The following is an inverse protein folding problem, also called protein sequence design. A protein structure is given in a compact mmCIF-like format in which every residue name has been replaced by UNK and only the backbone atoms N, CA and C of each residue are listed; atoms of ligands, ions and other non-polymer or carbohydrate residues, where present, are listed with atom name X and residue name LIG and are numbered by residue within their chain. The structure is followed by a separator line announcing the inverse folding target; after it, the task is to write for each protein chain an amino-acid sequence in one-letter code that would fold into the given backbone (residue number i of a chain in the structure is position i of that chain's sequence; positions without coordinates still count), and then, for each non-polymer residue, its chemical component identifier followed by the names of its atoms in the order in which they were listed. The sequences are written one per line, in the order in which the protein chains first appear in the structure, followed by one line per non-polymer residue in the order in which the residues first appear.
data_IF_382773514568
#
_entry.id   IF_382773514568
#
_cell.length_a   1.000
_cell.length_b   1.000
_cell.length_c   1.000
_cell.angle_alpha   90.00
_cell.angle_beta   90.00
_cell.angle_gamma   90.00
#
_symmetry.space_group_name_H-M   'P 1'
#
loop_
_entity.id
_entity.type
_entity.pdbx_description
1 polymer ?
#
# COMPACT_ATOMS: atom_id res chain seq x y z
N UNK A 1 -22.25 -27.81 16.10
CA UNK A 1 -21.15 -28.29 17.41
C UNK A 1 -20.77 -29.04 17.52
N UNK A 2 -20.99 -30.39 17.31
CA UNK A 2 -20.47 -31.75 17.16
C UNK A 2 -19.30 -32.18 16.08
N UNK A 3 -19.41 -31.66 15.00
CA UNK A 3 -17.99 -31.60 13.99
C UNK A 3 -16.70 -30.61 14.71
N UNK A 4 -16.97 -29.32 15.33
CA UNK A 4 -16.06 -28.12 15.17
C UNK A 4 -14.95 -28.88 16.24
N UNK A 5 -15.16 -29.50 17.33
CA UNK A 5 -14.34 -29.75 18.06
C UNK A 5 -13.03 -30.76 17.64
N UNK A 6 -13.38 -31.51 16.65
CA UNK A 6 -12.51 -32.53 15.34
C UNK A 6 -11.40 -30.99 14.57
N UNK A 7 -11.99 -29.97 14.28
CA UNK A 7 -11.46 -28.91 13.73
C UNK A 7 -10.08 -28.45 14.71
N UNK A 8 -11.20 -28.24 15.92
CA UNK A 8 -10.09 -27.37 16.44
C UNK A 8 -8.90 -28.87 17.38
N UNK A 9 -9.31 -30.17 17.46
CA UNK A 9 -8.76 -30.65 18.05
C UNK A 9 -7.19 -30.88 16.76
N UNK A 10 -7.54 -31.13 15.55
CA UNK A 10 -7.02 -31.16 14.47
C UNK A 10 -5.70 -30.24 14.45
N UNK A 11 -6.11 -28.71 14.69
CA UNK A 11 -6.47 -27.33 14.38
C UNK A 11 -4.63 -27.47 16.00
N UNK A 12 -4.63 -27.89 16.74
CA UNK A 12 -4.07 -27.36 18.11
C UNK A 12 -2.85 -28.44 17.88
N UNK A 13 -3.20 -29.85 17.29
CA UNK A 13 -2.11 -30.64 17.86
C UNK A 13 -0.38 -30.19 17.47
N UNK A 14 0.10 -30.35 18.52
CA UNK A 14 1.41 -29.78 18.27
C UNK A 14 2.55 -31.17 17.37
N UNK A 15 3.28 -30.55 16.96
CA UNK A 15 4.26 -31.60 16.33
C UNK A 15 3.96 -31.91 14.66
N UNK A 16 2.67 -31.74 14.15
CA UNK A 16 2.40 -31.92 12.82
C UNK A 16 1.96 -30.51 12.46
N UNK A 17 2.57 -30.66 11.40
CA UNK A 17 2.80 -29.28 10.20
C UNK A 17 0.93 -28.87 9.81
N UNK A 18 1.13 -27.70 9.47
CA UNK A 18 -0.31 -27.17 9.09
C UNK A 18 -0.16 -28.34 7.65
N UNK A 19 0.65 -28.02 7.05
CA UNK A 19 0.64 -28.92 5.65
C UNK A 19 0.28 -30.68 5.25
N UNK A 20 0.89 -31.13 6.17
CA UNK A 20 0.94 -32.27 6.73
C UNK A 20 -1.18 -32.94 6.98
N UNK A 21 -1.32 -31.61 8.18
CA UNK A 21 -3.12 -31.67 8.43
C UNK A 21 -3.67 -31.27 6.91
N UNK A 22 -3.45 -31.04 6.18
CA UNK A 22 -4.12 -30.16 5.05
C UNK A 22 -4.31 -31.45 4.13
N UNK A 23 -2.97 -32.43 3.45
CA UNK A 23 -3.01 -33.26 2.95
C UNK A 23 -3.67 -34.72 3.71
N UNK A 24 -4.16 -34.74 4.94
CA UNK A 24 -4.82 -35.79 5.63
C UNK A 24 -6.04 -35.69 5.47
N UNK A 25 -6.59 -33.99 5.63
CA UNK A 25 -8.08 -33.64 4.77
C UNK A 25 -8.26 -33.58 3.29
N UNK A 26 -6.98 -34.17 2.52
CA UNK A 26 -7.31 -34.64 0.96
C UNK A 26 -7.60 -36.17 1.07
N UNK A 27 -7.62 -37.15 2.13
CA UNK A 27 -8.13 -38.50 2.10
C UNK A 27 -8.70 -38.62 2.69
N UNK A 28 -9.15 -38.20 3.58
CA UNK A 28 -10.36 -38.22 5.08
C UNK A 28 -11.41 -36.83 4.76
N UNK A 29 -12.82 -37.36 4.18
CA UNK A 29 -13.64 -36.10 4.30
C UNK A 29 -14.07 -35.43 5.07
N UNK A 30 -13.21 -35.41 6.36
CA UNK A 30 -13.70 -35.02 7.48
C UNK A 30 -12.43 -34.67 8.89
N UNK A 31 -12.20 -34.00 9.67
CA UNK A 31 -11.30 -33.96 11.16
C UNK A 31 -11.71 -35.23 11.45
N UNK A 32 -13.04 -35.35 11.34
CA UNK A 32 -13.85 -36.64 12.69
C UNK A 32 -13.45 -37.70 12.12
N UNK A 33 -13.21 -37.87 10.51
CA UNK A 33 -12.34 -39.65 10.18
C UNK A 33 -11.46 -39.22 10.43
N UNK A 34 -10.53 -38.39 10.46
CA UNK A 34 -8.84 -38.61 11.15
C UNK A 34 -8.38 -38.58 12.29
N UNK A 35 -9.96 -38.36 12.93
CA UNK A 35 -9.67 -38.50 14.88
C UNK A 35 -10.30 -40.28 14.91
N UNK A 36 -11.13 -40.78 14.06
CA UNK A 36 -11.33 -42.11 14.35
C UNK A 36 -10.23 -43.04 13.82
N UNK A 37 -9.54 -42.56 12.60
CA UNK A 37 -8.54 -43.24 12.23
C UNK A 37 -7.65 -44.15 13.11
N UNK A 38 -7.18 -45.47 12.39
CA UNK A 38 -6.10 -46.09 12.92
C UNK A 38 -4.63 -45.42 12.19
N UNK A 39 -3.68 -45.55 13.13
CA UNK A 39 -2.01 -44.82 12.72
C UNK A 39 -2.13 -45.75 11.72
N UNK A 40 -2.22 -46.95 11.66
CA UNK A 40 -1.62 -47.35 9.71
C UNK A 40 -2.65 -46.98 8.71
N UNK A 41 -3.81 -45.98 8.92
CA UNK A 41 -4.54 -45.63 7.81
C UNK A 41 -4.04 -44.36 8.03
N UNK A 42 -3.64 -43.60 9.35
CA UNK A 42 -2.85 -42.09 8.90
C UNK A 42 -1.62 -42.20 7.95
N UNK A 43 -0.89 -43.59 8.35
CA UNK A 43 0.42 -43.43 7.28
C UNK A 43 0.40 -44.26 6.13
N UNK A 44 -0.95 -44.65 5.70
CA UNK A 44 -1.03 -45.17 4.11
C UNK A 44 -1.17 -43.42 3.18
N UNK A 45 -1.84 -42.07 3.86
CA UNK A 45 -1.91 -41.13 3.25
C UNK A 45 -0.43 -40.53 2.59
N UNK A 46 1.36 -40.70 3.35
CA UNK A 46 2.23 -40.37 3.14
C UNK A 46 2.24 -39.08 3.85
N UNK A 47 1.03 -38.47 4.60
CA UNK A 47 1.18 -36.93 5.00
C UNK A 47 1.81 -37.29 6.15
N UNK A 48 1.87 -38.24 7.00
CA UNK A 48 2.50 -38.38 8.61
C UNK A 48 3.76 -39.28 8.40
N UNK A 49 4.49 -39.13 9.35
CA UNK A 49 5.83 -40.07 10.02
C UNK A 49 4.82 -40.80 10.84
N UNK A 50 5.91 -41.58 11.50
CA UNK A 50 5.07 -42.99 12.58
C UNK A 50 5.10 -42.05 13.77
N UNK A 51 5.92 -41.17 13.98
CA UNK A 51 6.10 -40.08 15.61
C UNK A 51 4.62 -39.51 15.30
N UNK A 52 4.33 -38.77 13.93
CA UNK A 52 3.19 -37.88 13.75
C UNK A 52 1.47 -38.45 13.97
N UNK A 53 2.06 -39.77 13.41
CA UNK A 53 0.79 -41.01 13.53
C UNK A 53 0.52 -41.28 14.94
N UNK A 54 1.35 -41.26 15.66
CA UNK A 54 1.29 -41.66 17.54
C UNK A 54 0.78 -40.48 18.46
N UNK A 55 1.11 -39.32 17.69
CA UNK A 55 0.20 -38.02 18.27
C UNK A 55 -0.82 -38.21 18.09
N UNK A 56 -1.22 -38.29 16.62
CA UNK A 56 -2.68 -38.34 16.14
C UNK A 56 -3.07 -39.44 17.20
N UNK A 57 -2.61 -40.39 17.48
CA UNK A 57 -3.22 -41.37 18.41
C UNK A 57 -4.23 -41.26 19.82
N UNK A 58 -3.43 -39.91 19.87
CA UNK A 58 -3.69 -38.99 21.21
C UNK A 58 -5.29 -38.26 21.25
N UNK A 59 -6.49 -39.17 21.66
CA UNK A 59 -7.63 -38.83 21.19
C UNK A 59 -8.07 -37.82 22.34
N UNK A 60 -7.74 -37.44 23.13
CA UNK A 60 -7.54 -36.36 23.66
C UNK A 60 -8.55 -35.28 23.41
N UNK A 61 -9.58 -34.86 23.27
CA UNK A 61 -10.65 -33.65 22.81
C UNK A 61 -10.59 -32.43 24.14
N UNK A 62 -10.03 -32.79 25.46
CA UNK A 62 -9.79 -31.84 26.70
C UNK A 62 -9.61 -30.43 26.09
N UNK A 63 -8.33 -30.02 25.35
CA UNK A 63 -7.87 -28.97 24.69
C UNK A 63 -8.35 -28.55 24.09
N UNK A 64 -8.99 -29.39 23.10
CA UNK A 64 -10.34 -28.26 21.82
C UNK A 64 -11.55 -28.13 22.62
N UNK A 65 -11.92 -28.75 23.59
CA UNK A 65 -13.54 -28.31 24.51
C UNK A 65 -12.54 -27.09 25.39
N UNK A 66 -11.72 -27.00 25.97
CA UNK A 66 -10.90 -25.87 26.33
C UNK A 66 -11.02 -24.85 25.75
N UNK A 67 -10.41 -24.87 24.51
CA UNK A 67 -10.47 -23.83 23.71
C UNK A 67 -11.73 -23.22 22.81
N UNK A 68 -13.22 -24.21 22.94
CA UNK A 68 -14.28 -23.93 22.52
C UNK A 68 -15.19 -23.16 23.86
N UNK A 69 -14.78 -23.68 24.78
CA UNK A 69 -14.99 -23.21 26.37
C UNK A 69 -14.80 -21.51 26.61
N UNK A 70 -13.57 -20.87 25.97
CA UNK A 70 -12.76 -19.83 26.07
C UNK A 70 -13.67 -19.05 25.12
N UNK A 71 -14.08 -19.45 23.79
CA UNK A 71 -14.23 -18.50 22.59
C UNK A 71 -15.78 -18.24 23.17
N UNK A 72 -16.31 -19.36 23.73
CA UNK A 72 -18.01 -18.65 24.02
C UNK A 72 -17.66 -17.98 25.41
N UNK A 73 -16.77 -17.81 26.09
CA UNK A 73 -16.54 -16.90 27.21
C UNK A 73 -16.61 -15.62 26.59
N UNK A 74 -15.69 -15.89 26.05
CA UNK A 74 -15.26 -14.18 24.97
C UNK A 74 -16.13 -13.70 24.02
N UNK A 75 -16.78 -14.37 23.46
CA UNK A 75 -18.21 -13.72 22.38
C UNK A 75 -16.98 -13.58 21.19
N UNK A 76 -16.07 -15.48 21.14
CA UNK A 76 -15.30 -15.10 19.98
C UNK A 76 -16.20 -16.63 18.83
N UNK A 77 -15.93 -16.37 17.50
CA UNK A 77 -16.49 -16.99 16.49
C UNK A 77 -15.11 -17.59 15.81
N UNK A 78 -15.47 -19.24 15.40
CA UNK A 78 -14.77 -20.00 14.77
C UNK A 78 -15.15 -19.77 13.21
N UNK A 79 -14.36 -19.89 12.27
CA UNK A 79 -14.65 -20.28 10.92
C UNK A 79 -13.91 -21.01 10.58
N UNK A 80 -14.32 -22.64 10.02
CA UNK A 80 -13.14 -23.70 9.45
C UNK A 80 -13.42 -23.25 8.13
N UNK A 81 -12.33 -24.18 7.29
CA UNK A 81 -12.25 -24.53 5.91
C UNK A 81 -13.35 -24.66 4.71
N UNK A 82 -14.45 -25.66 6.04
CA UNK A 82 -15.72 -26.09 5.28
C UNK A 82 -16.52 -24.60 5.27
N UNK A 83 -16.46 -24.25 6.66
CA UNK A 83 -17.44 -23.47 6.39
C UNK A 83 -17.63 -22.26 4.89
N UNK A 84 -19.10 -21.97 5.08
CA UNK A 84 -19.49 -21.29 3.42
C UNK A 84 -18.70 -19.50 3.52
N UNK A 85 -18.42 -19.24 4.52
CA UNK A 85 -17.94 -17.95 4.70
C UNK A 85 -16.34 -18.11 5.09
N UNK A 86 -15.80 -18.89 5.03
CA UNK A 86 -14.58 -19.03 4.66
C UNK A 86 -13.94 -18.68 3.34
N UNK A 87 -12.95 -17.72 2.88
CA UNK A 87 -12.60 -17.01 1.97
C UNK A 87 -11.83 -17.96 1.09
N UNK A 88 -12.58 -18.00 -0.49
CA UNK A 88 -12.12 -19.20 -1.06
C UNK A 88 -10.53 -18.78 -1.64
N UNK A 89 -10.33 -17.08 -1.57
CA UNK A 89 -8.96 -16.48 -1.45
C UNK A 89 -7.92 -16.68 -0.58
N UNK A 90 -8.50 -17.35 0.70
CA UNK A 90 -7.55 -17.87 1.48
C UNK A 90 -7.35 -19.51 0.99
N UNK A 91 -8.40 -19.94 0.96
CA UNK A 91 -8.50 -21.42 1.05
C UNK A 91 -7.29 -21.82 -0.04
N UNK A 92 -6.93 -20.41 -1.37
CA UNK A 92 -6.11 -20.81 -2.47
C UNK A 92 -4.39 -20.83 -2.31
N UNK A 93 -4.47 -20.33 -0.82
CA UNK A 93 -2.83 -20.08 -0.96
C UNK A 93 -2.14 -21.48 -0.53
N UNK A 94 -0.90 -21.61 -0.47
CA UNK A 94 0.14 -22.42 -0.47
C UNK A 94 0.27 -23.23 0.94
N UNK A 95 -0.39 -22.78 1.64
CA UNK A 95 -0.79 -23.04 3.17
C UNK A 95 -1.57 -22.41 4.41
N UNK A 96 -3.26 -22.81 3.41
CA UNK A 96 -4.12 -22.04 4.20
C UNK A 96 -4.57 -22.33 5.43
N UNK A 97 -4.72 -21.64 6.91
CA UNK A 97 -4.70 -21.52 7.91
C UNK A 97 -6.26 -23.19 8.22
N UNK A 98 -6.61 -23.87 9.10
CA UNK A 98 -7.48 -24.88 8.76
C UNK A 98 -8.83 -24.30 9.50
N UNK A 99 -8.92 -23.52 10.41
CA UNK A 99 -9.53 -22.88 10.86
C UNK A 99 -8.95 -20.97 11.34
N UNK A 100 -10.42 -19.81 11.39
CA UNK A 100 -9.55 -18.78 12.14
C UNK A 100 -10.31 -18.63 13.52
N UNK A 101 -9.91 -18.04 14.51
CA UNK A 101 -10.60 -17.97 15.40
C UNK A 101 -10.82 -16.22 14.87
N UNK A 102 -12.28 -15.78 15.27
CA UNK A 102 -12.90 -14.43 15.23
C UNK A 102 -13.11 -13.38 16.16
N UNK A 103 -12.74 -12.27 16.46
CA UNK A 103 -14.25 -11.45 17.12
C UNK A 103 -14.57 -9.94 16.50
N UNK A 104 -15.78 -9.78 16.07
CA UNK A 104 -16.03 -8.88 15.71
C UNK A 104 -17.58 -9.95 14.52
N UNK A 105 -17.49 -9.14 13.07
CA UNK A 105 -18.26 -9.32 12.50
C UNK A 105 -17.54 -10.33 11.32
N UNK A 106 -17.59 -11.10 10.76
CA UNK A 106 -16.82 -11.75 9.59
C UNK A 106 -17.71 -11.70 8.14
N UNK A 107 -16.70 -10.72 7.50
CA UNK A 107 -17.71 -10.10 6.06
C UNK A 107 -17.36 -11.48 5.20
N UNK A 108 -18.12 -11.52 3.82
CA UNK A 108 -17.73 -12.15 2.95
C UNK A 108 -16.72 -11.47 2.21
N UNK A 109 -15.34 -11.93 2.78
CA UNK A 109 -14.33 -11.55 1.95
C UNK A 109 -13.90 -11.47 0.03
N UNK A 110 -14.64 -12.32 0.14
CA UNK A 110 -14.86 -12.89 -1.59
C UNK A 110 -15.50 -11.57 -2.14
N UNK A 111 -16.56 -11.06 -1.73
CA UNK A 111 -17.21 -9.68 -1.85
C UNK A 111 -16.64 -8.46 -1.67
N UNK A 112 -15.61 -8.77 -0.84
CA UNK A 112 -14.31 -7.12 -0.46
C UNK A 112 -13.52 -6.81 -1.45
N UNK A 113 -13.39 -5.76 -1.80
CA UNK A 113 -11.90 -5.11 -2.52
C UNK A 113 -11.02 -5.09 -1.17
N UNK A 114 -11.12 -6.05 -0.48
CA UNK A 114 -10.05 -5.78 1.09
C UNK A 114 -8.35 -5.22 0.55
N UNK A 115 -7.76 -4.61 1.05
CA UNK A 115 -6.25 -3.75 0.79
C UNK A 115 -5.91 -4.55 1.94
N UNK A 116 -4.79 -4.80 1.69
CA UNK A 116 -3.45 -4.93 3.05
C UNK A 116 -2.78 -3.41 2.90
N UNK A 117 -2.66 -2.70 4.23
CA UNK A 117 -1.71 -1.89 3.97
C UNK A 117 -0.88 -2.63 5.54
N UNK A 118 0.68 -2.05 4.79
CA UNK A 118 1.45 -2.45 5.66
C UNK A 118 2.95 -1.50 5.60
N UNK A 119 3.53 -1.85 6.98
CA UNK A 119 4.73 -0.70 6.74
C UNK A 119 5.63 -1.20 8.10
N UNK A 120 6.83 -0.39 8.26
CA UNK A 120 7.70 -0.53 9.64
C UNK A 120 7.26 -0.09 10.86
N UNK A 121 7.07 -0.54 11.96
CA UNK A 121 6.90 -0.16 13.48
C UNK A 121 7.69 1.04 13.38
N UNK A 122 8.44 1.53 13.08
CA UNK A 122 9.45 2.50 13.50
C UNK A 122 9.53 3.68 12.17
N UNK A 123 8.12 3.92 12.16
CA UNK A 123 8.07 4.77 10.74
C UNK A 123 8.01 6.19 10.80
N UNK A 124 8.30 7.18 9.83
CA UNK A 124 8.25 8.65 9.98
C UNK A 124 7.20 9.09 10.20
N UNK A 125 6.99 10.93 10.75
CA UNK A 125 5.63 11.70 11.07
C UNK A 125 5.26 11.43 8.87
N UNK A 126 5.78 11.48 8.05
CA UNK A 126 5.63 11.03 7.05
C UNK A 126 4.85 9.73 6.29
N UNK A 127 5.38 8.83 7.18
CA UNK A 127 4.55 7.12 6.94
C UNK A 127 3.14 7.89 7.22
N UNK A 128 3.29 8.08 8.78
CA UNK A 128 2.05 7.77 9.64
C UNK A 128 1.21 8.57 9.13
N UNK A 129 1.39 9.83 8.58
CA UNK A 129 0.10 10.79 7.67
C UNK A 129 -0.05 10.36 6.20
N UNK A 130 0.46 9.61 5.65
CA UNK A 130 0.39 8.88 4.44
C UNK A 130 -0.53 7.33 4.70
N UNK A 131 0.12 6.95 5.65
CA UNK A 131 -0.46 5.64 5.95
C UNK A 131 -1.94 5.93 6.41
N UNK A 132 -2.61 6.75 7.19
CA UNK A 132 -3.68 7.50 7.93
C UNK A 132 -4.70 7.61 6.58
N UNK A 133 -4.16 8.92 5.80
CA UNK A 133 -4.79 9.19 4.58
C UNK A 133 -4.97 8.37 3.41
N UNK A 134 -4.35 7.48 3.29
CA UNK A 134 -4.69 6.13 2.40
C UNK A 134 -5.24 5.38 2.76
N UNK A 135 -5.24 4.75 4.04
CA UNK A 135 -6.36 4.27 4.66
C UNK A 135 -7.68 4.54 4.54
N UNK A 136 -7.47 6.20 4.98
CA UNK A 136 -8.96 6.60 4.89
C UNK A 136 -9.89 6.63 4.13
N UNK A 137 -8.82 6.90 2.46
CA UNK A 137 -9.58 7.16 1.18
C UNK A 137 -9.61 5.97 0.51
N UNK A 138 -9.01 4.42 1.09
CA UNK A 138 -9.55 3.22 0.61
C UNK A 138 -10.66 3.31 1.28
N UNK A 139 -11.02 3.04 2.26
CA UNK A 139 -12.43 3.26 3.26
C UNK A 139 -13.55 4.00 2.98
N UNK A 140 -13.16 4.93 1.89
CA UNK A 140 -13.98 5.95 1.39
C UNK A 140 -14.82 5.80 0.33
N UNK A 141 -13.56 5.61 -0.31
CA UNK A 141 -13.75 4.59 -1.57
C UNK A 141 -14.93 3.35 -1.82
N UNK A 142 -14.81 2.97 -0.45
CA UNK A 142 -15.42 1.30 -0.50
C UNK A 142 -14.67 0.33 -0.37
N UNK A 143 -12.97 0.55 -0.05
CA UNK A 143 -12.44 -0.63 0.08
C UNK A 143 -12.39 -1.05 1.66
N UNK A 144 -12.14 -2.56 2.00
CA UNK A 144 -11.67 -2.76 2.72
C UNK A 144 -10.53 -3.02 3.53
N UNK A 145 -10.23 -2.10 4.37
CA UNK A 145 -8.75 -2.28 4.57
C UNK A 145 -8.22 -3.34 6.14
N UNK A 146 -7.22 -4.33 5.15
CA UNK A 146 -6.75 -5.08 6.50
C UNK A 146 -5.57 -5.06 6.53
N UNK A 147 -5.19 -5.13 7.59
CA UNK A 147 -3.72 -5.10 8.41
C UNK A 147 -3.06 -5.37 9.65
N UNK A 148 -1.99 -5.68 10.33
CA UNK A 148 -1.39 -6.83 10.95
C UNK A 148 -1.45 -5.84 12.46
N UNK A 149 -2.20 -5.22 12.93
CA UNK A 149 -2.54 -4.33 13.75
C UNK A 149 -1.17 -3.95 15.05
N UNK A 150 -0.10 -3.93 14.09
CA UNK A 150 1.29 -3.20 14.67
C UNK A 150 1.63 -2.26 14.67
N UNK A 151 1.90 -1.53 15.65
CA UNK A 151 2.99 -0.18 16.29
C UNK A 151 2.85 0.07 14.65
N UNK A 152 2.69 1.64 14.49
CA UNK A 152 3.70 2.12 13.37
C UNK A 152 1.97 2.60 12.36
N UNK A 153 2.57 1.75 11.02
CA UNK A 153 1.76 2.27 9.08
C UNK A 153 0.46 1.52 9.59
N UNK A 154 0.75 0.26 10.22
CA UNK A 154 -0.50 -0.27 10.27
C UNK A 154 -1.53 0.42 11.36
N UNK A 155 -1.24 0.53 12.34
CA UNK A 155 -2.20 1.53 13.10
C UNK A 155 -2.76 2.73 12.93
N UNK A 156 -1.94 3.40 12.23
CA UNK A 156 -1.73 4.73 11.33
C UNK A 156 -3.23 4.37 10.23
N UNK A 157 -2.93 3.43 9.20
CA UNK A 157 -4.42 2.54 8.19
C UNK A 157 -5.23 2.69 8.67
N UNK A 158 -5.12 1.62 9.99
CA UNK A 158 -6.55 1.01 10.38
C UNK A 158 -7.15 2.36 10.97
N UNK A 159 -6.23 3.21 11.44
CA UNK A 159 -7.22 4.78 12.06
C UNK A 159 -7.57 5.27 11.11
N UNK A 160 -7.26 5.03 10.13
CA UNK A 160 -7.58 6.08 8.94
C UNK A 160 -9.01 5.70 8.21
N UNK A 161 -8.94 4.32 8.37
CA UNK A 161 -10.21 3.55 7.53
C UNK A 161 -11.25 3.56 8.21
N UNK A 162 -11.13 3.43 9.78
CA UNK A 162 -11.94 3.71 11.26
C UNK A 162 -12.34 5.23 11.42
N UNK A 163 -12.20 6.25 10.94
CA UNK A 163 -12.21 7.57 10.98
C UNK A 163 -12.97 7.67 9.76
N UNK A 164 -12.74 6.91 8.49
CA UNK A 164 -13.70 6.80 6.87
C UNK A 164 -15.64 6.46 7.65
N UNK A 165 -15.37 5.45 8.40
CA UNK A 165 -16.85 4.56 8.61
C UNK A 165 -16.33 3.35 8.14
N UNK A 166 -15.29 2.78 7.48
CA UNK A 166 -14.54 2.37 6.62
C UNK A 166 -15.00 0.45 7.45
N UNK A 167 -15.54 -0.57 6.87
CA UNK A 167 -15.13 -1.51 7.71
C UNK A 167 -14.02 -2.08 7.47
N UNK A 168 -13.02 -2.10 8.64
CA UNK A 168 -11.33 -2.56 9.27
C UNK A 168 -11.48 -4.04 9.24
N UNK A 169 -10.49 -4.92 9.02
CA UNK A 169 -9.75 -6.64 9.43
C UNK A 169 -8.65 -6.49 10.29
N UNK A 170 -8.53 -6.90 10.98
CA UNK A 170 -7.07 -7.15 11.90
C UNK A 170 -6.70 -8.36 11.73
N UNK A 171 -5.52 -9.09 11.57
CA UNK A 171 -5.51 -10.18 11.83
C UNK A 171 -3.95 -10.43 12.55
N UNK A 172 -4.43 -11.30 13.87
CA UNK A 172 -2.95 -11.22 14.60
C UNK A 172 -1.98 -12.14 14.62
N UNK A 173 -1.08 -11.94 15.32
CA UNK A 173 0.04 -13.27 15.51
C UNK A 173 -0.13 -13.98 17.20
N UNK A 174 -1.38 -13.49 17.45
CA UNK A 174 -1.50 -13.98 18.51
C UNK A 174 -3.14 -14.29 19.37
N UNK A 175 -3.56 -14.74 20.19
CA UNK A 175 -5.20 -15.33 20.70
C UNK A 175 -5.46 -13.99 20.67
N UNK A 176 -7.24 -14.10 19.41
CA UNK A 176 -7.84 -12.67 19.25
C UNK A 176 -8.32 -11.99 20.64
N UNK A 177 -8.50 -12.34 21.84
CA UNK A 177 -8.47 -11.84 23.14
C UNK A 177 -7.12 -11.40 23.55
N UNK A 178 -6.03 -11.00 23.40
CA UNK A 178 -4.35 -10.77 23.13
C UNK A 178 -4.15 -9.25 22.85
N UNK A 179 -4.56 -8.46 23.14
CA UNK A 179 -4.25 -7.31 22.86
C UNK A 179 -3.09 -6.57 22.50
N UNK A 180 -1.95 -6.62 21.36
CA UNK A 180 -0.62 -6.37 20.83
C UNK A 180 -0.51 -5.58 19.65
N UNK A 181 0.50 -4.84 19.68
CA UNK A 181 0.88 -3.81 21.07
C UNK A 181 -0.54 -3.34 21.88
N UNK A 182 0.02 -3.05 23.27
CA UNK A 182 -1.16 -2.34 24.21
C UNK A 182 -1.36 -0.94 23.63
N UNK A 183 -0.58 -0.02 23.17
CA UNK A 183 -0.96 0.86 22.52
C UNK A 183 -2.20 0.90 21.46
N UNK A 184 -2.48 0.02 20.81
CA UNK A 184 -3.65 -0.04 19.60
C UNK A 184 -4.88 -0.61 20.40
N UNK A 185 -4.89 -0.98 21.80
CA UNK A 185 -6.02 -1.16 22.14
C UNK A 185 -7.46 -0.64 22.21
N UNK A 186 -6.96 0.37 21.71
CA UNK A 186 -8.26 1.45 20.97
C UNK A 186 -8.36 1.08 19.67
N UNK A 187 -7.91 1.41 19.14
CA UNK A 187 -7.56 0.27 17.55
C UNK A 187 -8.07 -0.90 18.15
N UNK A 188 -8.06 -1.66 18.33
CA UNK A 188 -8.67 -3.09 18.33
C UNK A 188 -9.88 -3.09 19.01
N UNK A 189 -10.36 -1.93 19.96
CA UNK A 189 -11.43 -2.06 20.46
C UNK A 189 -12.57 -1.62 19.43
N UNK A 190 -12.37 -0.58 18.59
CA UNK A 190 -13.20 -0.24 17.25
C UNK A 190 -13.17 -0.93 16.26
N UNK A 191 -11.84 -1.87 15.99
CA UNK A 191 -12.11 -2.85 14.93
C UNK A 191 -12.95 -4.18 15.58
N UNK A 192 -13.30 -4.96 16.73
CA UNK A 192 -13.59 -5.45 16.85
C UNK A 192 -15.46 -5.22 17.38
N UNK A 193 -15.50 -4.49 17.27
CA UNK A 193 -16.81 -3.29 17.23
C UNK A 193 -17.46 -2.93 16.08
N UNK A 194 -16.76 -2.93 15.10
CA UNK A 194 -17.31 -2.09 13.68
C UNK A 194 -16.69 -3.28 12.45
N UNK A 195 -15.93 -4.26 12.71
CA UNK A 195 -15.15 -4.82 11.49
C UNK A 195 -14.82 -5.82 12.23
N UNK A 196 -14.31 -6.46 11.90
CA UNK A 196 -13.06 -8.17 12.56
C UNK A 196 -11.63 -8.28 13.10
N UNK A 197 -11.69 -8.97 13.80
CA UNK A 197 -10.36 -9.08 14.43
C UNK A 197 -10.30 -10.85 14.14
N UNK A 198 -8.88 -11.10 13.48
CA UNK A 198 -8.72 -12.76 13.30
C UNK A 198 -7.47 -13.11 13.73
N UNK A 199 -7.50 -14.54 14.13
CA UNK A 199 -6.20 -15.18 14.34
C UNK A 199 -6.24 -16.64 13.90
N UNK A 200 -5.24 -17.35 13.40
CA UNK A 200 -5.28 -18.58 13.70
C UNK A 200 -4.83 -19.11 14.99
N UNK A 201 -4.60 -18.42 15.59
CA UNK A 201 -4.02 -19.07 16.89
C UNK A 201 -4.70 -19.20 18.29
N UNK A 202 -5.29 -19.42 19.07
CA UNK A 202 -6.38 -20.37 20.02
C UNK A 202 -6.33 -18.79 21.06
N UNK A 203 -7.58 -19.23 21.63
CA UNK A 203 -7.49 -17.70 22.82
C UNK A 203 -6.24 -18.26 23.78
N UNK A 204 -5.97 -17.10 24.48
CA UNK A 204 -5.01 -16.52 25.46
C UNK A 204 -3.85 -16.88 24.73
N UNK A 205 -3.22 -17.30 23.73
CA UNK A 205 -1.85 -17.45 22.80
C UNK A 205 -1.16 -15.63 22.94
N UNK A 206 0.09 -16.23 23.86
CA UNK A 206 0.51 -15.03 24.25
C UNK A 206 1.79 -14.31 22.34
N UNK A 207 1.76 -13.52 21.88
CA UNK A 207 2.18 -12.70 20.22
C UNK A 207 3.82 -13.22 20.75
N UNK A 208 4.54 -14.01 19.95
CA UNK A 208 5.51 -14.11 19.68
C UNK A 208 6.52 -14.03 18.54
N UNK A 209 7.95 -13.46 17.96
CA UNK A 209 8.54 -12.89 17.02
C UNK A 209 7.73 -14.29 15.90
N UNK A 210 8.14 -15.29 16.08
CA UNK A 210 7.87 -16.25 15.22
C UNK A 210 6.62 -16.57 14.69
N UNK A 211 5.45 -15.89 14.95
CA UNK A 211 4.16 -15.89 14.61
C UNK A 211 3.89 -14.65 13.52
N UNK A 212 4.45 -13.59 14.12
CA UNK A 212 4.32 -12.34 12.89
C UNK A 212 4.46 -13.14 11.17
N UNK A 213 5.36 -13.37 10.79
CA UNK A 213 5.77 -13.95 9.50
C UNK A 213 4.58 -14.87 9.57
N UNK A 214 4.02 -16.31 10.09
CA UNK A 214 3.22 -17.11 9.87
C UNK A 214 2.03 -16.31 9.65
N UNK A 215 1.51 -15.14 10.46
CA UNK A 215 0.42 -14.76 10.00
C UNK A 215 0.60 -13.74 9.27
N UNK A 216 1.53 -13.33 8.01
CA UNK A 216 1.55 -12.33 7.47
C UNK A 216 0.78 -13.84 6.04
N UNK A 217 1.28 -14.65 6.00
CA UNK A 217 0.57 -15.39 4.66
C UNK A 217 -1.00 -15.01 4.75
N UNK A 218 -1.89 -14.92 5.89
CA UNK A 218 -3.09 -15.15 5.90
C UNK A 218 -3.84 -13.54 5.79
N UNK A 219 -3.05 -12.45 5.95
CA UNK A 219 -2.81 -11.25 5.72
C UNK A 219 -2.58 -11.02 4.04
N UNK A 220 -1.96 -11.09 3.35
CA UNK A 220 -1.95 -11.26 1.99
C UNK A 220 -2.68 -12.28 1.62
N UNK A 221 -3.24 -13.45 2.03
CA UNK A 221 -4.23 -14.27 1.48
C UNK A 221 -5.31 -13.55 1.46
N UNK A 222 -5.76 -12.89 2.38
CA UNK A 222 -7.58 -12.51 2.50
C UNK A 222 -7.09 -11.21 1.39
N UNK A 223 -6.53 -10.36 1.33
CA UNK A 223 -6.32 -9.28 0.50
C UNK A 223 -6.14 -9.26 -1.01
N UNK A 224 -6.85 -8.41 -1.94
CA UNK A 224 -6.39 -8.73 -3.26
C UNK A 224 -4.77 -8.13 -3.36
N UNK A 225 -4.60 -7.39 -2.97
CA UNK A 225 -3.38 -6.32 -2.68
C UNK A 225 -2.86 -5.88 -1.77
N UNK A 226 -1.21 -5.98 -1.66
CA UNK A 226 -0.39 -5.56 -0.29
C UNK A 226 0.22 -4.08 -0.42
N UNK A 227 0.11 -3.07 -0.07
CA UNK A 227 0.34 -1.67 0.05
C UNK A 227 1.54 -1.62 1.14
N UNK A 228 2.77 -1.21 0.64
CA UNK A 228 4.08 -0.77 1.45
C UNK A 228 4.04 0.64 1.77
N UNK A 229 3.94 1.10 2.76
CA UNK A 229 4.04 2.45 3.05
C UNK A 229 5.08 2.94 3.13
N UNK A 230 6.38 2.56 4.34
CA UNK A 230 7.55 3.01 4.61
C UNK A 230 7.85 1.44 5.14
N UNK A 231 9.34 1.14 4.38
CA UNK A 231 10.15 -0.08 4.85
C UNK A 231 11.51 0.29 4.62
N UNK A 232 12.41 0.25 5.46
CA UNK A 232 13.86 -0.14 5.39
C UNK A 232 14.38 -0.97 4.27
N UNK A 233 15.52 -1.70 4.02
CA UNK A 233 15.47 -2.82 3.11
C UNK A 233 15.55 -3.71 3.62
N UNK A 234 15.49 -3.88 5.21
CA UNK A 234 15.18 -5.01 5.83
C UNK A 234 14.32 -4.91 6.88
N UNK A 235 12.84 -5.32 6.52
CA UNK A 235 11.62 -5.33 7.61
C UNK A 235 10.69 -6.03 7.03
N UNK A 236 10.32 -6.28 7.97
CA UNK A 236 9.46 -7.37 7.64
C UNK A 236 7.81 -7.19 7.12
N UNK A 237 7.57 -6.01 6.76
CA UNK A 237 6.27 -5.72 5.87
C UNK A 237 7.10 -5.99 4.20
N UNK A 238 8.42 -6.06 3.68
CA UNK A 238 8.89 -6.61 2.82
C UNK A 238 8.81 -8.16 2.47
N UNK A 239 8.50 -8.95 3.79
CA UNK A 239 7.88 -10.94 3.88
C UNK A 239 6.66 -10.22 3.42
N UNK A 240 6.01 -9.33 4.00
CA UNK A 240 4.26 -9.34 3.82
C UNK A 240 4.38 -9.29 2.07
N UNK A 241 4.97 -8.10 1.56
CA UNK A 241 5.29 -8.22 0.21
C UNK A 241 4.97 -9.31 -0.93
N UNK A 242 6.38 -9.93 -0.13
CA UNK A 242 7.46 -11.19 -1.06
C UNK A 242 5.67 -12.27 -0.80
N UNK A 243 5.71 -12.50 0.17
CA UNK A 243 4.50 -13.55 0.56
C UNK A 243 2.93 -13.38 -0.68
N UNK A 244 2.97 -11.92 -0.75
CA UNK A 244 1.17 -11.68 -1.87
C UNK A 244 1.79 -12.02 -3.00
N UNK A 245 3.45 -11.41 -3.53
CA UNK A 245 3.58 -11.82 -4.96
C UNK A 245 3.73 -13.15 -5.05
N UNK A 246 4.31 -13.99 -3.99
CA UNK A 246 4.01 -15.69 -4.25
C UNK A 246 2.73 -16.09 -4.21
N UNK A 247 1.52 -15.85 -3.60
CA UNK A 247 0.40 -15.77 -4.04
C UNK A 247 -0.75 -15.20 -4.91
N UNK A 248 0.01 -14.60 -6.03
CA UNK A 248 -0.51 -14.04 -7.38
C UNK A 248 -1.26 -12.47 -6.72
N UNK A 249 -0.82 -12.18 -5.22
CA UNK A 249 -1.59 -10.62 -4.87
C UNK A 249 -0.37 -9.44 -5.68
N UNK A 250 -1.18 -8.27 -6.58
CA UNK A 250 -0.68 -7.51 -6.48
C UNK A 250 0.00 -6.61 -5.44
N UNK A 251 1.05 -5.93 -5.88
CA UNK A 251 1.92 -5.81 -4.79
C UNK A 251 2.32 -4.02 -4.74
N UNK A 252 2.28 -2.64 -4.09
CA UNK A 252 1.66 -1.61 -4.71
C UNK A 252 2.80 -1.01 -3.39
N UNK A 253 4.10 -0.04 -3.66
CA UNK A 253 4.23 0.94 -2.46
C UNK A 253 4.22 2.69 -2.51
N UNK A 254 4.20 3.18 -1.58
CA UNK A 254 4.33 4.84 -1.68
C UNK A 254 5.77 4.71 -1.92
N UNK A 255 6.21 5.70 -2.79
CA UNK A 255 7.34 6.65 -2.71
C UNK A 255 7.85 7.22 -1.52
N UNK A 256 9.20 7.80 -1.98
CA UNK A 256 9.78 8.25 -0.69
C UNK A 256 11.27 9.09 -1.14
N UNK A 257 12.00 9.81 -0.37
CA UNK A 257 12.98 10.38 -0.80
C UNK A 257 14.67 9.11 -0.73
N UNK A 258 14.68 8.93 -1.72
CA UNK A 258 16.07 8.05 -2.32
C UNK A 258 17.06 8.14 -0.78
N UNK A 259 16.80 9.19 -0.40
CA UNK A 259 18.12 8.87 0.75
C UNK A 259 17.54 8.82 2.46
N UNK A 260 16.15 8.73 2.03
CA UNK A 260 15.80 7.95 3.76
C UNK A 260 15.71 6.66 3.79
N UNK A 261 16.46 6.43 4.85
CA UNK A 261 16.45 5.03 5.32
C UNK A 261 15.06 3.96 5.18
N UNK A 262 13.85 5.02 5.69
CA UNK A 262 12.71 4.29 5.54
C UNK A 262 11.86 4.05 4.26
N UNK A 263 12.85 4.94 3.07
CA UNK A 263 11.92 4.82 1.91
C UNK A 263 12.25 4.03 1.00
N UNK A 264 13.92 2.83 1.51
CA UNK A 264 14.95 2.32 0.23
C UNK A 264 14.09 1.19 0.55
N UNK A 265 13.23 0.32 1.12
CA UNK A 265 12.23 -0.70 0.47
C UNK A 265 11.04 -0.42 -0.03
N UNK A 266 10.86 0.49 0.02
CA UNK A 266 9.32 0.70 -1.26
C UNK A 266 10.10 1.25 -2.17
N UNK A 267 11.14 1.90 -2.46
CA UNK A 267 11.62 2.21 -3.88
C UNK A 267 12.05 1.33 -4.80
N UNK A 268 12.90 0.11 -4.20
CA UNK A 268 13.35 -0.77 -4.31
C UNK A 268 12.24 -1.69 -4.97
N UNK A 269 10.85 -2.00 -4.02
CA UNK A 269 9.73 -2.37 -4.99
C UNK A 269 9.04 -1.68 -6.01
N UNK A 270 9.13 -0.82 -6.20
CA UNK A 270 8.62 0.19 -7.35
C UNK A 270 9.82 -0.59 -8.58
N UNK A 271 11.04 -0.29 -8.31
CA UNK A 271 12.27 -0.35 -9.33
C UNK A 271 11.66 -1.92 -9.60
N UNK A 272 11.23 -3.10 -9.06
CA UNK A 272 11.44 -4.12 -9.05
C UNK A 272 10.25 -4.56 -9.78
N UNK A 273 9.14 -3.42 -9.85
CA UNK A 273 7.60 -3.38 -10.85
C UNK A 273 6.60 -3.45 -9.93
N UNK A 274 6.69 -3.30 -8.34
CA UNK A 274 5.59 -2.74 -7.78
C UNK A 274 4.69 -1.45 -8.40
N UNK A 275 3.61 -1.29 -8.10
CA UNK A 275 2.75 -0.43 -8.08
C UNK A 275 3.17 0.57 -7.57
N UNK A 276 3.42 2.09 -8.24
CA UNK A 276 3.73 3.16 -7.94
C UNK A 276 1.91 3.48 -7.32
N UNK A 277 2.07 4.11 -6.06
CA UNK A 277 1.16 4.83 -5.19
C UNK A 277 1.21 6.03 -5.11
N UNK A 278 0.12 7.14 -5.17
CA UNK A 278 0.15 8.25 -4.81
C UNK A 278 -1.58 8.30 -4.08
N UNK A 279 -1.98 7.95 -4.51
CA UNK A 279 -3.44 7.82 -4.19
C UNK A 279 -4.36 6.81 -4.17
N UNK A 280 -5.45 6.77 -3.32
CA UNK A 280 -5.93 5.30 -3.51
C UNK A 280 -6.53 4.85 -4.13
N UNK A 281 -6.79 5.33 -5.38
CA UNK A 281 -7.57 5.25 -6.92
C UNK A 281 -6.38 4.65 -7.60
N UNK A 282 -4.98 4.83 -7.21
CA UNK A 282 -3.93 4.07 -8.34
C UNK A 282 -3.94 2.63 -7.80
N UNK A 283 -4.47 2.14 -6.48
CA UNK A 283 -4.49 0.33 -6.61
C UNK A 283 -6.25 0.41 -6.79
N UNK A 284 -7.24 0.90 -6.92
CA UNK A 284 -8.91 0.38 -6.92
C UNK A 284 -8.81 0.94 -8.03
N UNK A 285 -8.43 1.21 -8.96
CA UNK A 285 -8.57 1.40 -10.42
C UNK A 285 -8.60 -0.23 -11.06
N UNK A 286 -7.44 -1.20 -10.51
CA UNK A 286 -7.99 -2.60 -10.74
C UNK A 286 -8.17 -3.05 -10.60
N UNK A 287 -9.02 -3.19 -9.23
CA UNK A 287 -10.47 -3.94 -8.92
C UNK A 287 -11.87 -2.98 -9.68
N UNK A 288 -11.66 -2.21 -9.64
CA UNK A 288 -13.14 -1.25 -9.95
C UNK A 288 -14.16 -2.12 -10.95
N UNK A 289 -13.98 -2.79 -12.12
CA UNK A 289 -14.62 -3.97 -12.96
C UNK A 289 -14.92 -4.96 -12.43
N UNK A 290 -14.23 -5.65 -10.75
CA UNK A 290 -15.01 -6.95 -10.04
C UNK A 290 -15.38 -5.93 -9.25
N UNK A 291 -15.71 -4.82 -8.59
CA UNK A 291 -16.24 -4.65 -7.97
C UNK A 291 -16.86 -2.97 -8.04
N UNK A 292 -17.87 -3.05 -8.77
CA UNK A 292 -18.61 -1.76 -9.95
C UNK A 292 -19.49 -1.15 -8.86
N UNK A 293 -20.17 -2.15 -8.00
CA UNK A 293 -21.35 -1.25 -6.98
C UNK A 293 -20.42 -1.09 -5.69
N UNK A 294 -19.19 -0.86 -5.35
CA UNK A 294 -18.64 -1.08 -3.92
C UNK A 294 -17.60 0.29 -4.34
N UNK A 295 -16.37 -0.25 -5.10
CA UNK A 295 -15.72 0.56 -5.63
C UNK A 295 -16.39 2.54 -5.97
N UNK A 296 -15.68 3.75 -5.75
CA UNK A 296 -16.52 4.55 -5.72
C UNK A 296 -14.91 5.63 -6.25
N UNK A 297 -14.52 6.28 -7.17
CA UNK A 297 -13.82 7.03 -7.41
C UNK A 297 -14.57 8.45 -7.01
N UNK A 298 -13.57 8.85 -5.59
CA UNK A 298 -14.00 10.41 -4.93
C UNK A 298 -13.17 10.82 -5.83
N UNK A 299 -13.78 11.83 -6.42
CA UNK A 299 -13.25 13.31 -7.37
C UNK A 299 -12.57 13.76 -5.79
N UNK A 300 -11.46 13.83 -5.85
CA UNK A 300 -11.46 15.00 -5.20
C UNK A 300 -12.09 16.17 -5.24
N UNK A 301 -12.71 16.82 -4.38
CA UNK A 301 -13.21 18.00 -4.00
C UNK A 301 -12.25 18.80 -3.99
N UNK A 302 -11.85 19.34 -5.52
CA UNK A 302 -10.95 20.57 -5.74
C UNK A 302 -11.15 21.86 -4.80
N UNK A 303 -9.89 21.64 -3.92
CA UNK A 303 -10.42 22.62 -2.59
C UNK A 303 -10.98 23.82 -2.90
N UNK A 304 -12.05 23.85 -2.45
CA UNK A 304 -12.85 25.41 -2.46
C UNK A 304 -12.21 25.89 -2.49
N UNK A 305 -11.43 26.71 -3.60
CA UNK A 305 -10.59 28.13 -3.53
C UNK A 305 -11.89 28.63 -3.02
N UNK A 306 -11.39 29.73 -2.08
CA UNK A 306 -12.16 30.24 -0.80
C UNK A 306 -12.85 31.03 -1.63
N UNK A 307 -14.19 30.73 -1.61
CA UNK A 307 -15.50 31.74 -2.54
C UNK A 307 -15.27 33.23 -2.11
N UNK A 308 -14.51 34.23 -2.27
CA UNK A 308 -14.15 35.30 -1.79
C UNK A 308 -15.23 34.94 -0.56
N UNK A 309 -14.53 35.12 0.39
CA UNK A 309 -15.40 35.89 1.76
C UNK A 309 -16.26 37.75 1.23
N UNK A 310 -16.74 37.42 0.95
CA UNK A 310 -17.66 39.22 1.09
C UNK A 310 -16.68 39.62 0.96
N UNK A 311 -15.83 40.49 -0.10
CA UNK A 311 -15.21 41.56 -0.04
C UNK A 311 -16.09 42.70 -0.02
N UNK A 312 -15.77 43.56 0.98
CA UNK A 312 -16.42 45.12 0.93
C UNK A 312 -16.40 45.49 -0.33
N UNK A 313 -17.94 46.01 -0.49
CA UNK A 313 -18.02 46.58 -2.12
C UNK A 313 -16.99 47.49 -2.67
N UNK A 314 -15.57 47.51 -2.50
CA UNK A 314 -15.20 48.31 -3.50
C UNK A 314 -15.73 48.71 -4.57
N UNK A 315 -15.69 49.79 -4.54
CA UNK A 315 -16.17 50.93 -5.60
C UNK A 315 -14.96 50.42 -6.60
N UNK A 316 -15.84 50.27 -7.90
CA UNK A 316 -14.72 50.05 -9.01
C UNK A 316 -13.77 50.94 -9.44
N UNK A 317 -12.62 50.51 -8.73
CA UNK A 317 -10.77 51.06 -9.32
C UNK A 317 -11.21 50.95 -10.75
N UNK A 318 -10.50 51.94 -11.29
CA UNK A 318 -10.49 52.23 -12.94
C UNK A 318 -9.33 50.69 -13.31
N UNK A 319 -9.99 50.72 -13.76
CA UNK A 319 -9.19 49.60 -15.21
C UNK A 319 -7.47 49.82 -15.29
N UNK A 320 -6.76 49.43 -14.88
CA UNK A 320 -5.65 49.79 -15.01
C UNK A 320 -5.78 50.15 -16.89
N UNK A 321 -5.33 51.23 -17.41
CA UNK A 321 -4.96 51.43 -18.67
C UNK A 321 -3.57 50.26 -18.98
N UNK A 322 -3.79 49.85 -20.14
CA UNK A 322 -2.73 48.50 -20.32
C UNK A 322 -1.45 49.15 -19.86
N UNK A 323 -0.51 48.19 -18.89
CA UNK A 323 0.59 48.50 -19.15
C UNK A 323 1.51 48.40 -19.92
N UNK A 324 1.92 49.43 -20.53
CA UNK A 324 2.77 49.33 -22.21
C UNK A 324 3.82 47.88 -21.71
N UNK A 325 4.17 47.64 -22.95
CA UNK A 325 5.20 46.14 -22.68
C UNK A 325 6.19 46.75 -22.30
N UNK A 326 7.30 46.50 -21.06
CA UNK A 326 8.12 47.19 -21.56
C UNK A 326 9.21 47.00 -22.57
N UNK A 327 9.29 48.46 -22.57
CA UNK A 327 10.03 48.10 -24.14
C UNK A 327 11.80 47.26 -24.00
N UNK A 328 12.07 46.39 -24.51
CA UNK A 328 13.24 45.39 -24.38
C UNK A 328 14.51 46.12 -24.79
N UNK A 329 15.49 46.28 -24.14
CA UNK A 329 16.69 46.90 -24.44
C UNK A 329 16.58 46.41 -26.18
N UNK A 330 17.61 47.20 -27.24
CA UNK A 330 17.52 46.97 -28.50
C UNK A 330 18.99 46.65 -28.20
N UNK A 331 19.40 45.98 -29.42
CA UNK A 331 21.03 45.21 -29.30
C UNK A 331 20.88 45.31 -31.34
N UNK A 332 21.95 46.29 -31.08
CA UNK A 332 22.05 46.59 -32.43
C UNK A 332 23.12 46.01 -33.05
N UNK A 333 22.73 45.11 -34.41
CA UNK A 333 23.87 44.27 -34.31
C UNK A 333 24.14 44.29 -36.24
N UNK A 334 23.70 45.35 -36.58
CA UNK A 334 23.61 45.76 -38.27
C UNK A 334 25.30 46.43 -38.67
N UNK A 335 25.80 46.65 -37.52
CA UNK A 335 27.79 47.01 -37.85
C UNK A 335 28.45 46.00 -37.69
N UNK A 336 27.96 44.83 -37.22
CA UNK A 336 28.67 43.69 -36.80
C UNK A 336 28.76 42.74 -35.47
N UNK A 337 29.07 41.80 -35.56
CA UNK A 337 28.91 41.38 -33.91
C UNK A 337 28.87 42.05 -32.64
N UNK A 338 29.05 42.73 -32.73
CA UNK A 338 29.22 43.50 -31.41
C UNK A 338 29.47 42.94 -30.19
N UNK A 339 31.09 42.11 -30.40
CA UNK A 339 31.60 41.46 -29.64
C UNK A 339 30.91 40.07 -29.41
N UNK A 340 29.61 39.48 -30.07
CA UNK A 340 29.14 38.26 -29.96
C UNK A 340 30.14 37.25 -30.78
N UNK A 341 30.49 35.93 -30.54
CA UNK A 341 30.43 34.98 -31.06
C UNK A 341 28.78 34.49 -32.25
N UNK A 342 29.73 34.03 -33.06
CA UNK A 342 28.65 33.70 -34.28
C UNK A 342 27.39 32.47 -33.72
N UNK A 343 27.95 31.66 -32.96
CA UNK A 343 27.04 30.70 -32.06
C UNK A 343 26.06 31.54 -30.77
N UNK A 344 26.83 32.52 -30.50
CA UNK A 344 25.84 33.69 -29.68
C UNK A 344 24.89 34.58 -30.62
N UNK A 345 25.53 35.07 -31.31
CA UNK A 345 24.22 35.66 -32.61
C UNK A 345 23.01 34.75 -33.17
N UNK A 346 23.31 33.85 -33.40
CA UNK A 346 22.71 32.56 -34.23
C UNK A 346 21.56 32.03 -32.74
N UNK A 347 21.63 31.50 -31.68
CA UNK A 347 20.83 31.73 -30.94
C UNK A 347 20.40 32.83 -30.09
N UNK A 348 21.14 34.25 -30.47
CA UNK A 348 19.86 35.44 -30.10
C UNK A 348 18.73 35.58 -30.80
N UNK A 349 18.83 35.31 -32.08
CA UNK A 349 17.87 34.65 -33.36
C UNK A 349 16.92 34.13 -33.47
N UNK A 350 17.34 32.47 -32.93
CA UNK A 350 16.21 31.71 -32.77
C UNK A 350 15.73 31.76 -31.36
N UNK A 351 16.10 32.40 -29.96
CA UNK A 351 15.49 32.36 -28.67
C UNK A 351 13.96 33.91 -29.05
N UNK A 352 12.58 33.16 -28.56
CA UNK A 352 12.06 34.20 -28.29
C UNK A 352 11.82 35.10 -27.05
N UNK A 353 11.49 36.29 -27.34
CA UNK A 353 11.28 36.91 -26.15
C UNK A 353 10.09 36.94 -25.33
N UNK A 354 9.38 35.81 -25.82
CA UNK A 354 7.38 35.91 -25.15
C UNK A 354 7.59 34.48 -24.44
N UNK A 355 8.49 33.15 -25.34
CA UNK A 355 8.25 31.82 -24.53
C UNK A 355 9.67 31.08 -24.53
N UNK A 356 9.81 30.88 -23.16
CA UNK A 356 11.03 30.08 -22.91
C UNK A 356 11.26 29.07 -23.99
N UNK A 357 12.71 28.68 -24.70
CA UNK A 357 12.91 27.90 -26.10
C UNK A 357 13.85 26.61 -25.16
N UNK A 358 14.14 25.14 -24.77
CA UNK A 358 14.83 24.58 -24.35
C UNK A 358 15.94 24.28 -25.57
N UNK A 359 16.91 24.06 -24.45
CA UNK A 359 18.67 24.52 -25.64
C UNK A 359 18.57 23.37 -26.23
N UNK A 360 18.13 21.99 -26.18
CA UNK A 360 17.92 20.90 -27.61
C UNK A 360 17.15 21.62 -28.46
N UNK A 361 16.28 22.34 -28.26
CA UNK A 361 15.34 22.81 -29.16
C UNK A 361 16.21 24.07 -29.94
N UNK A 362 16.89 24.82 -29.31
CA UNK A 362 17.68 25.63 -30.01
C UNK A 362 19.21 25.23 -30.48
N UNK A 363 19.45 23.97 -30.08
CA UNK A 363 20.39 23.28 -30.79
C UNK A 363 20.02 22.78 -32.19
N UNK A 364 19.36 22.23 -32.14
CA UNK A 364 18.30 21.54 -33.75
C UNK A 364 18.01 22.07 -34.57
N UNK A 365 17.51 24.00 -34.03
CA UNK A 365 17.42 25.05 -34.88
C UNK A 365 18.21 25.68 -35.10
N UNK A 366 19.42 25.62 -34.33
CA UNK A 366 21.06 26.13 -34.96
C UNK A 366 21.79 25.40 -35.92
N UNK A 367 21.41 24.30 -35.48
CA UNK A 367 22.53 23.31 -36.09
C UNK A 367 23.92 23.15 -35.14
N UNK A 368 23.93 23.76 -33.90
CA UNK A 368 25.46 23.84 -33.01
C UNK A 368 25.51 22.78 -32.03
N UNK A 369 26.43 22.25 -31.89
CA UNK A 369 26.21 20.88 -30.92
C UNK A 369 26.02 21.25 -29.71
N UNK A 370 25.25 20.37 -28.78
CA UNK A 370 24.70 20.86 -28.02
C UNK A 370 25.71 21.77 -26.65
N UNK A 371 26.85 21.05 -26.77
CA UNK A 371 28.00 22.31 -25.87
C UNK A 371 28.23 22.66 -26.11
N UNK A 372 27.99 23.51 -27.54
CA UNK A 372 28.35 24.71 -27.72
C UNK A 372 27.33 25.46 -27.65
N UNK A 373 26.33 25.28 -27.64
CA UNK A 373 25.27 25.90 -27.49
C UNK A 373 24.64 26.47 -26.10
N UNK A 374 25.12 25.25 -24.56
CA UNK A 374 24.99 25.62 -23.19
C UNK A 374 26.18 26.87 -23.07
N UNK A 375 27.45 26.29 -23.49
CA UNK A 375 28.25 27.53 -23.39
C UNK A 375 28.14 28.81 -23.31
N UNK A 376 27.37 29.42 -24.63
CA UNK A 376 26.99 30.38 -25.37
C UNK A 376 26.14 30.86 -24.43
N UNK A 377 24.73 30.10 -24.01
CA UNK A 377 23.40 30.45 -23.25
C UNK A 377 24.27 30.71 -22.19
N UNK A 378 25.01 30.39 -21.26
CA UNK A 378 25.92 30.49 -20.29
C UNK A 378 26.20 32.34 -20.49
N UNK A 379 27.17 32.02 -21.44
CA UNK A 379 27.87 33.94 -21.74
C UNK A 379 26.50 34.73 -21.82
N UNK A 380 25.84 34.29 -23.11
CA UNK A 380 24.80 34.87 -23.14
C UNK A 380 23.97 35.71 -22.12
N UNK A 381 23.31 34.55 -20.89
CA UNK A 381 22.98 34.69 -19.33
C UNK A 381 23.80 35.91 -18.53
N UNK A 382 24.94 35.91 -18.57
CA UNK A 382 26.49 36.45 -17.95
C UNK A 382 25.97 38.34 -18.17
N UNK A 383 26.05 38.21 -19.82
CA UNK A 383 26.20 39.72 -20.58
C UNK A 383 24.42 39.78 -20.10
N UNK A 384 23.39 39.39 -19.79
CA UNK A 384 22.39 39.86 -19.61
C UNK A 384 21.45 40.00 -21.00
N UNK A 385 21.69 39.21 -21.77
CA UNK A 385 21.08 38.87 -23.44
C UNK A 385 20.14 37.88 -23.57
N UNK A 386 20.37 37.39 -22.74
CA UNK A 386 19.04 35.72 -22.08
C UNK A 386 19.00 35.93 -20.84
N UNK A 387 17.84 35.02 -20.62
CA UNK A 387 17.54 35.11 -19.34
C UNK A 387 17.01 33.44 -18.73
N UNK A 388 17.54 32.29 -18.16
CA UNK A 388 16.96 31.43 -17.86
C UNK A 388 15.32 31.04 -17.26
N UNK A 389 14.69 30.32 -17.59
CA UNK A 389 13.28 30.08 -17.15
C UNK A 389 13.37 28.45 -16.89
N UNK A 390 13.16 28.19 -15.60
CA UNK A 390 13.17 26.87 -15.00
C UNK A 390 14.19 25.69 -15.65
N UNK A 391 14.34 24.48 -15.77
CA UNK A 391 15.36 23.83 -15.97
C UNK A 391 15.47 23.48 -17.34
N UNK A 392 16.59 24.32 -17.81
CA UNK A 392 17.31 23.83 -18.98
C UNK A 392 16.55 25.36 -20.51
N UNK A 393 15.50 25.65 -19.76
CA UNK A 393 15.24 26.85 -21.07
C UNK A 393 15.79 28.73 -21.34
N UNK A 394 14.93 28.82 -22.11
CA UNK A 394 16.53 30.42 -21.95
C UNK A 394 14.80 30.90 -22.52
N UNK A 395 15.19 32.37 -22.74
CA UNK A 395 14.59 33.47 -23.41
C UNK A 395 15.53 35.18 -23.68
N UNK A 396 15.24 35.22 -24.85
CA UNK A 396 15.47 36.31 -25.08
C UNK A 396 15.30 37.81 -24.80
N UNK A 397 15.77 38.87 -23.71
CA UNK A 397 16.05 40.04 -22.63
C UNK A 397 15.68 40.92 -23.52
N UNK A 398 16.19 40.82 -24.74
CA UNK A 398 16.89 42.15 -25.76
C UNK A 398 15.94 42.12 -27.21
N UNK A 399 16.19 43.17 -27.69
CA UNK A 399 15.48 42.72 -29.28
C UNK A 399 16.38 43.10 -30.12
N UNK A 400 16.58 42.33 -30.86
CA UNK A 400 17.64 42.48 -32.13
C UNK A 400 17.23 43.57 -33.25
N UNK A 401 17.94 44.24 -33.76
CA UNK A 401 18.34 45.15 -34.80
C UNK A 401 19.25 44.99 -35.33
N UNK A 402 18.91 44.34 -36.99
CA UNK A 402 19.82 43.68 -37.60
C UNK A 402 19.55 44.89 -39.40
N UNK A 403 18.93 45.76 -39.19
CA UNK A 403 19.41 46.68 -40.14
C UNK A 403 19.19 48.68 -39.80
#
# INVERSE_FOLDING_TARGET
MAALKYWVWLASLPGVGSRAKLQMLEHFSSPEEIYYAQPEELLLTGAVNKAQAQLLADKSLARAEDVLSACAKTGQFIVTMDDTTYPSRLRDIFDPPLLLYGKGSMPLFDDEAAIAVVGTRSCTAYGLDVASQLGYELARQGALVLSGMAKGIDGAAMKGALRAGGFTAAVLGGGVDVVYPAENRRIYEDVAATGVVLSEYPPGTEPMASHFPVRNRILSGLSLAAVVVEAPERSGALITASTALEQGREVFAVPGPINAPNSKGCNALIRDGAGLVCEAWDILSFYEGRFPHKLRRLRAALPDLPKGTDAPETKPVPIPEKQETPHLPVLDVSHGPNGLTDDQLSLLRVLPTDQALLADDAALQTDIPIRRVLSALTMLEIDGYVRRQGAGSFLRTVELKEE
#
